data_IF_370263003639
#
_entry.id   IF_370263003639
#
_cell.length_a   1.000
_cell.length_b   1.000
_cell.length_c   1.000
_cell.angle_alpha   90.00
_cell.angle_beta   90.00
_cell.angle_gamma   90.00
#
_symmetry.space_group_name_H-M   'P 1'
#
loop_
_entity.id
_entity.type
_entity.pdbx_description
1 polymer ?
#
# COMPACT_ATOMS: atom_id res chain seq x y z
N UNK A 1 -13.53 -6.72 18.38
CA UNK A 1 -12.58 -7.50 17.75
C UNK A 1 -10.67 -6.23 18.18
N UNK A 2 -9.90 -7.12 19.51
CA UNK A 2 -9.02 -6.41 19.65
C UNK A 2 -7.26 -7.07 18.35
N UNK A 3 -7.13 -5.87 17.83
CA UNK A 3 -6.55 -6.02 16.77
C UNK A 3 -5.20 -6.28 17.65
N UNK A 4 -4.07 -7.89 17.43
CA UNK A 4 -2.88 -7.72 18.12
C UNK A 4 -2.40 -6.98 17.43
N UNK A 5 -0.94 -6.18 18.19
CA UNK A 5 -0.11 -5.94 17.43
C UNK A 5 0.78 -6.35 16.41
N UNK A 6 0.92 -5.88 15.46
CA UNK A 6 1.88 -6.36 14.04
C UNK A 6 3.82 -6.82 15.15
N UNK A 7 3.71 -7.71 14.97
CA UNK A 7 4.99 -8.12 15.47
C UNK A 7 6.45 -7.15 14.79
N UNK A 8 6.03 -6.52 13.44
CA UNK A 8 7.15 -6.00 12.65
C UNK A 8 6.98 -4.59 12.86
N UNK A 9 8.13 -3.68 12.55
CA UNK A 9 8.32 -2.45 12.29
C UNK A 9 6.99 -1.98 11.03
N UNK A 10 6.34 -0.82 11.65
CA UNK A 10 5.47 -0.17 10.43
C UNK A 10 6.40 0.78 10.06
N UNK A 11 6.37 1.02 8.32
CA UNK A 11 6.56 2.32 7.37
C UNK A 11 6.71 3.28 8.02
N UNK A 12 7.49 4.24 7.44
CA UNK A 12 7.66 5.65 8.29
C UNK A 12 6.30 6.43 7.97
N UNK A 13 5.77 7.19 8.97
CA UNK A 13 4.45 8.00 9.14
C UNK A 13 3.16 7.01 8.43
N UNK A 14 3.31 5.72 8.61
CA UNK A 14 2.05 4.58 8.58
C UNK A 14 0.86 5.37 9.46
N UNK A 15 -0.22 5.60 8.40
CA UNK A 15 -1.68 5.94 8.81
C UNK A 15 -2.83 5.46 8.72
N UNK A 16 -3.98 4.71 9.43
CA UNK A 16 -4.98 5.02 8.21
C UNK A 16 -5.96 6.09 8.14
N UNK A 17 -5.59 6.39 6.84
CA UNK A 17 -6.66 7.69 6.40
C UNK A 17 -8.35 7.61 6.82
N UNK A 18 -8.70 6.53 6.10
CA UNK A 18 -10.12 5.76 6.29
C UNK A 18 -9.89 3.95 7.23
N UNK A 19 -10.46 4.18 8.14
CA UNK A 19 -10.14 3.01 9.17
C UNK A 19 -10.56 1.61 8.40
N UNK A 20 -9.70 0.41 8.72
CA UNK A 20 -10.08 -0.65 8.12
C UNK A 20 -9.81 -0.76 6.46
N UNK A 21 -9.71 0.56 5.69
CA UNK A 21 -10.03 0.43 4.85
C UNK A 21 -8.94 1.37 3.41
N UNK A 22 -7.92 2.30 4.07
CA UNK A 22 -7.30 3.32 3.13
C UNK A 22 -6.28 3.74 4.41
N UNK A 23 -4.96 3.32 3.83
CA UNK A 23 -3.51 3.37 4.56
C UNK A 23 -2.63 4.96 4.06
N UNK A 24 -1.97 4.99 4.42
CA UNK A 24 -0.96 6.49 3.84
C UNK A 24 0.03 5.96 4.61
N UNK A 25 1.90 5.80 3.77
CA UNK A 25 3.14 5.69 4.75
C UNK A 25 3.65 6.26 3.97
N UNK A 26 5.45 6.20 4.07
CA UNK A 26 6.38 6.31 3.27
C UNK A 26 6.58 5.18 2.66
N UNK A 27 7.65 5.05 1.67
CA UNK A 27 8.42 3.79 1.19
C UNK A 27 7.97 2.94 1.70
N UNK A 28 7.80 1.41 1.81
CA UNK A 28 8.07 0.41 2.83
C UNK A 28 9.38 -0.45 1.60
N UNK A 29 10.40 -0.32 2.13
CA UNK A 29 11.58 -0.94 1.92
C UNK A 29 12.36 -1.68 2.24
N UNK A 30 11.81 -2.15 3.23
CA UNK A 30 12.44 -3.12 4.10
C UNK A 30 11.57 -4.46 4.00
N UNK A 31 12.40 -5.71 4.27
CA UNK A 31 11.46 -6.81 4.19
C UNK A 31 10.13 -6.62 5.30
N UNK A 32 10.49 -6.07 6.90
CA UNK A 32 9.99 -5.92 8.33
C UNK A 32 8.70 -5.00 7.81
N UNK A 33 9.20 -4.05 6.93
CA UNK A 33 7.37 -2.31 7.03
C UNK A 33 6.87 -3.40 6.03
N UNK A 34 7.19 -4.44 5.39
CA UNK A 34 6.52 -5.12 4.02
C UNK A 34 5.23 -6.00 4.76
N UNK A 35 5.91 -6.83 5.62
CA UNK A 35 5.44 -7.81 6.73
C UNK A 35 4.57 -6.87 7.36
N UNK A 36 4.83 -5.94 8.29
CA UNK A 36 4.05 -5.27 8.85
C UNK A 36 2.94 -4.57 8.47
N UNK A 37 3.12 -4.85 6.76
CA UNK A 37 1.99 -3.65 5.95
C UNK A 37 0.78 -4.89 5.45
N UNK A 38 1.74 -6.40 5.48
CA UNK A 38 0.56 -7.61 5.12
C UNK A 38 -0.42 -7.98 6.20
N UNK A 39 0.29 -7.81 7.26
CA UNK A 39 -0.20 -8.04 8.90
C UNK A 39 -1.29 -6.95 9.44
N UNK A 40 -1.38 -5.82 8.54
CA UNK A 40 -2.66 -5.04 8.45
C UNK A 40 -3.87 -5.52 7.83
N UNK A 41 -3.18 -6.62 7.31
CA UNK A 41 -4.19 -7.19 6.47
C UNK A 41 -4.85 -6.50 4.62
N UNK A 42 -3.36 -5.51 4.52
CA UNK A 42 -3.51 -4.43 3.32
C UNK A 42 -3.35 -5.58 1.94
N UNK A 43 -4.13 -5.51 0.73
CA UNK A 43 -3.84 -6.60 -0.31
C UNK A 43 -3.08 -5.59 -1.32
N UNK A 44 -3.76 -4.58 -1.38
CA UNK A 44 -2.76 -3.76 -2.47
C UNK A 44 -1.74 -2.15 -2.18
N UNK A 45 -1.07 -1.97 -3.16
CA UNK A 45 -0.05 -1.29 -2.61
C UNK A 45 -0.17 -0.41 -3.93
N UNK A 46 -0.38 1.14 -3.56
CA UNK A 46 -0.16 1.98 -4.73
C UNK A 46 0.99 2.77 -4.37
N UNK A 47 2.17 2.28 -5.55
CA UNK A 47 3.26 3.39 -5.25
C UNK A 47 3.43 4.46 -6.29
N UNK A 48 3.32 5.47 -5.80
CA UNK A 48 3.32 6.74 -6.60
C UNK A 48 5.06 7.88 -7.14
N UNK A 49 5.46 6.65 -6.41
CA UNK A 49 7.13 6.67 -6.44
C UNK A 49 7.56 6.61 -7.82
N UNK A 50 9.03 7.34 -8.46
CA UNK A 50 9.89 7.07 -9.07
C UNK A 50 9.73 5.16 -8.99
N UNK A 51 10.74 4.84 -7.88
CA UNK A 51 11.09 3.99 -7.28
C UNK A 51 10.36 2.55 -7.58
N UNK A 52 10.85 1.57 -8.29
CA UNK A 52 10.23 0.40 -8.03
C UNK A 52 10.59 -0.46 -6.86
N UNK A 53 8.88 -0.88 -7.08
CA UNK A 53 8.46 -1.62 -6.08
C UNK A 53 9.49 -3.25 -6.00
N UNK A 54 9.35 -3.74 -4.92
CA UNK A 54 10.18 -5.02 -4.57
C UNK A 54 9.21 -5.95 -5.46
N UNK A 55 8.66 -6.17 -6.36
CA UNK A 55 7.41 -7.35 -6.88
C UNK A 55 7.38 -8.54 -6.68
N UNK A 56 8.43 -8.94 -6.42
CA UNK A 56 9.01 -10.61 -5.42
C UNK A 56 8.16 -10.94 -4.12
N UNK A 57 8.54 -9.62 -3.45
CA UNK A 57 8.38 -9.80 -2.20
C UNK A 57 7.05 -9.16 -1.67
N UNK A 58 6.65 -8.55 -2.25
CA UNK A 58 5.54 -7.89 -2.07
C UNK A 58 4.13 -9.26 -2.51
N UNK A 59 4.37 -9.66 -3.70
CA UNK A 59 3.30 -11.33 -4.35
C UNK A 59 4.00 -12.09 -3.17
N UNK A 60 4.90 -12.82 -2.59
CA UNK A 60 5.40 -13.21 -1.80
C UNK A 60 4.85 -13.36 -0.39
N UNK A 61 4.32 -11.89 -0.25
CA UNK A 61 3.54 -11.69 0.89
C UNK A 61 2.14 -11.91 0.89
N UNK A 62 1.86 -12.38 -0.37
CA UNK A 62 0.11 -12.24 -0.98
C UNK A 62 -0.40 -11.20 -0.88
N UNK A 63 0.61 -9.79 -1.32
CA UNK A 63 -0.22 -8.67 -1.76
C UNK A 63 -0.06 -8.47 -3.50
N UNK A 64 -0.26 -7.20 -3.52
CA UNK A 64 -0.50 -6.59 -5.52
C UNK A 64 0.00 -5.22 -5.37
N UNK A 65 0.10 -5.10 -6.12
CA UNK A 65 1.08 -3.32 -6.12
C UNK A 65 0.55 -2.70 -8.07
N UNK A 66 0.52 -1.76 -7.36
CA UNK A 66 0.06 -0.94 -8.98
C UNK A 66 1.06 0.05 -8.92
N UNK A 67 2.14 0.20 -9.76
CA UNK A 67 2.97 1.12 -9.57
C UNK A 67 2.36 2.64 -10.57
N UNK A 68 2.56 3.28 -10.55
CA UNK A 68 1.79 4.90 -11.11
C UNK A 68 3.02 5.70 -10.63
N UNK A 69 4.02 5.96 -11.04
CA UNK A 69 4.95 6.76 -11.39
C UNK A 69 4.81 8.19 -12.08
N UNK A 70 5.00 9.42 -11.29
CA UNK A 70 4.53 10.82 -12.21
C UNK A 70 3.49 11.36 -12.10
N UNK A 71 2.37 11.03 -10.61
CA UNK A 71 1.04 11.45 -10.41
C UNK A 71 1.12 12.79 -10.16
N UNK A 72 2.41 13.69 -9.80
CA UNK A 72 2.09 15.26 -9.56
C UNK A 72 2.29 15.86 -10.94
N UNK A 73 2.62 15.71 -11.83
CA UNK A 73 2.61 16.01 -13.53
C UNK A 73 2.53 15.13 -14.83
N UNK A 74 1.72 13.78 -14.73
CA UNK A 74 0.78 13.30 -15.55
C UNK A 74 -0.78 12.97 -14.92
N UNK A 75 -1.61 13.45 -15.28
CA UNK A 75 -3.10 13.08 -15.36
C UNK A 75 -3.11 11.40 -15.27
N UNK A 76 -2.66 11.10 -16.06
CA UNK A 76 -2.94 9.91 -16.73
C UNK A 76 -2.58 8.43 -15.37
N UNK A 77 -1.34 9.27 -14.96
CA UNK A 77 -0.71 8.71 -14.03
C UNK A 77 -1.29 8.79 -12.50
N UNK A 78 -2.14 9.93 -12.38
CA UNK A 78 -2.68 10.31 -11.24
C UNK A 78 -4.10 9.65 -11.24
N UNK A 79 -5.00 9.21 -12.33
CA UNK A 79 -6.04 8.54 -12.96
C UNK A 79 -5.94 6.54 -12.47
N UNK A 80 -4.88 6.39 -12.68
CA UNK A 80 -4.40 5.17 -12.71
C UNK A 80 -4.49 4.65 -11.57
N UNK A 81 -3.50 5.55 -10.53
CA UNK A 81 -3.59 5.55 -8.91
C UNK A 81 -5.20 5.90 -7.86
N UNK A 82 -5.82 6.92 -8.65
CA UNK A 82 -7.41 6.70 -8.10
C UNK A 82 -7.80 5.84 -8.55
N UNK A 83 -8.02 5.40 -9.80
CA UNK A 83 -8.89 3.63 -10.11
C UNK A 83 -8.19 2.71 -9.36
N UNK A 84 -6.97 2.36 -8.91
CA UNK A 84 -6.36 1.26 -7.95
C UNK A 84 -6.69 1.02 -6.91
N UNK A 85 -7.23 2.36 -5.93
CA UNK A 85 -7.07 3.11 -4.92
C UNK A 85 -8.93 2.29 -4.67
N UNK A 86 -9.89 2.79 -5.24
CA UNK A 86 -11.14 2.85 -5.77
C UNK A 86 -11.39 1.57 -5.94
N UNK A 87 -10.65 0.50 -6.92
CA UNK A 87 -10.78 -0.77 -7.27
C UNK A 87 -10.96 -1.77 -5.84
N UNK A 88 -9.77 -1.38 -5.31
CA UNK A 88 -9.57 -1.99 -3.93
C UNK A 88 -10.42 -1.93 -2.62
N UNK A 89 -11.47 -0.95 -2.86
CA UNK A 89 -12.08 -0.40 -1.72
C UNK A 89 -13.39 -1.03 -1.98
N UNK A 90 -13.80 -0.96 -3.51
CA UNK A 90 -15.13 -1.29 -3.98
C UNK A 90 -14.84 -3.28 -3.49
N UNK A 91 -13.55 -3.91 -4.12
CA UNK A 91 -13.48 -5.20 -3.78
C UNK A 91 -13.35 -5.43 -2.60
N UNK A 92 -13.81 -4.56 -1.50
CA UNK A 92 -13.41 -4.63 0.53
C UNK A 92 -11.74 -4.92 1.09
N UNK A 93 -11.35 -4.88 0.00
CA UNK A 93 -9.60 -4.93 0.20
C UNK A 93 -9.17 -3.70 0.62
N UNK A 94 -8.11 -3.81 1.47
CA UNK A 94 -7.28 -2.65 2.68
C UNK A 94 -6.44 -2.32 1.11
N UNK A 95 -6.29 -0.95 1.09
CA UNK A 95 -4.92 -0.41 0.41
C UNK A 95 -4.20 0.52 1.29
N UNK A 96 -3.01 0.34 1.13
CA UNK A 96 -1.96 1.12 1.00
C UNK A 96 -1.52 1.96 -0.23
N UNK A 97 -1.53 3.47 0.07
CA UNK A 97 -0.50 4.42 -0.60
C UNK A 97 0.94 5.07 -0.38
N UNK A 98 1.51 5.12 -1.21
CA UNK A 98 2.48 5.64 -0.95
C UNK A 98 3.45 6.26 -1.79
#
# INVERSE_FOLDING_TARGET
>A
MVRTPSAHAPPRLFKWFEPDSIAASGLPDSPDELAYVADEGIKRIVSVTQTTPDYGTIAGLGMSVVHSPGVTGDLEALDRAVEAVHAAVTDGDKVLVH
#
